data_IF_004845431924
#
_entry.id   IF_004845431924
#
_cell.length_a   1.000
_cell.length_b   1.000
_cell.length_c   1.000
_cell.angle_alpha   90.00
_cell.angle_beta   90.00
_cell.angle_gamma   90.00
#
_symmetry.space_group_name_H-M   'P 1'
#
loop_
_entity.id
_entity.type
_entity.pdbx_description
1 polymer ?
#
# COMPACT_ATOMS: atom_id res chain seq x y z
N UNK A 1 12.24 -1.01 14.81
CA UNK A 1 12.87 -0.13 14.26
C UNK A 1 13.67 -0.30 12.73
N UNK A 2 14.15 -1.51 12.45
CA UNK A 2 13.93 -1.56 10.98
C UNK A 2 13.28 -1.66 9.70
N UNK A 3 12.30 -1.69 9.73
CA UNK A 3 11.32 -1.08 8.21
C UNK A 3 11.46 0.08 7.95
N UNK A 4 11.06 1.34 9.25
CA UNK A 4 11.02 2.65 8.49
C UNK A 4 12.27 3.25 8.29
N UNK A 5 13.98 2.54 8.45
CA UNK A 5 15.29 3.04 8.59
C UNK A 5 15.24 2.37 6.83
N UNK A 6 14.84 1.33 6.56
CA UNK A 6 14.90 0.64 5.53
C UNK A 6 14.05 1.39 4.03
N UNK A 7 12.86 1.77 4.65
CA UNK A 7 12.35 2.13 3.74
C UNK A 7 12.75 3.79 3.38
N UNK A 8 13.02 4.59 4.36
CA UNK A 8 13.90 5.52 4.25
C UNK A 8 15.32 6.04 3.77
N UNK A 9 15.56 4.93 3.60
CA UNK A 9 17.16 4.57 2.72
C UNK A 9 16.65 4.56 1.60
N UNK A 10 16.19 3.28 0.99
CA UNK A 10 15.22 3.40 -0.12
C UNK A 10 14.96 4.77 -1.06
N UNK A 11 14.28 5.92 -0.17
CA UNK A 11 13.69 7.60 -0.67
C UNK A 11 15.21 8.55 -0.75
N UNK A 12 16.38 8.20 -0.37
CA UNK A 12 17.32 8.53 -0.79
C UNK A 12 17.55 7.75 -2.13
N UNK A 13 17.77 6.49 -1.92
CA UNK A 13 18.94 6.09 -3.13
C UNK A 13 17.66 6.10 -4.34
N UNK A 14 16.54 5.78 -4.50
CA UNK A 14 15.57 5.68 -5.38
C UNK A 14 15.18 7.55 -5.89
N UNK A 15 14.98 8.19 -5.32
CA UNK A 15 14.41 9.59 -5.29
C UNK A 15 15.37 10.33 -4.86
N UNK A 16 15.89 10.24 -3.86
CA UNK A 16 17.29 11.27 -3.78
C UNK A 16 16.52 12.55 -2.83
N UNK A 17 15.51 11.77 -2.02
CA UNK A 17 15.04 12.79 -0.54
C UNK A 17 16.64 12.75 0.13
N UNK A 18 16.72 14.19 0.80
CA UNK A 18 17.92 14.25 1.55
C UNK A 18 18.23 13.36 2.85
N UNK A 19 19.12 13.23 3.02
CA UNK A 19 19.08 12.47 4.60
C UNK A 19 18.47 13.33 6.05
N UNK A 20 18.89 14.23 5.49
CA UNK A 20 18.55 15.71 7.13
C UNK A 20 17.11 15.71 6.97
N UNK A 21 16.38 15.33 5.92
CA UNK A 21 14.84 15.79 6.00
C UNK A 21 14.14 14.17 6.40
N UNK A 22 14.79 13.12 6.50
CA UNK A 22 14.02 12.26 7.15
C UNK A 22 14.72 11.95 8.64
N UNK A 23 13.37 11.27 9.02
CA UNK A 23 13.24 10.71 10.77
C UNK A 23 12.51 9.55 10.62
N UNK A 24 12.85 8.77 11.02
CA UNK A 24 12.56 7.13 11.48
C UNK A 24 12.04 7.19 13.07
N UNK A 25 10.97 7.01 12.49
CA UNK A 25 9.94 6.92 13.92
C UNK A 25 8.83 4.70 14.44
N UNK A 26 9.57 5.05 15.15
CA UNK A 26 8.41 3.23 15.73
C UNK A 26 7.77 4.28 17.20
N UNK A 27 6.66 3.34 16.84
CA UNK A 27 5.69 3.68 18.07
C UNK A 27 5.44 2.71 19.04
N UNK A 28 6.15 1.95 20.16
CA UNK A 28 6.12 0.97 20.72
C UNK A 28 4.26 1.23 21.21
N UNK A 29 4.02 0.83 21.08
CA UNK A 29 2.40 -0.06 21.45
C UNK A 29 2.26 -1.48 22.13
N UNK A 30 3.76 -1.69 22.23
CA UNK A 30 3.47 -3.50 23.10
C UNK A 30 3.68 -4.00 21.54
N UNK A 31 4.10 -5.53 22.25
CA UNK A 31 3.78 -7.04 21.47
C UNK A 31 3.46 -7.52 21.84
N UNK A 32 2.61 -8.70 20.97
CA UNK A 32 1.80 -9.84 21.06
C UNK A 32 2.83 -11.23 21.19
N UNK A 33 4.23 -10.74 20.91
CA UNK A 33 5.31 -12.10 21.15
C UNK A 33 6.24 -11.94 22.35
N UNK A 34 5.35 -12.05 23.66
CA UNK A 34 6.02 -11.97 24.94
C UNK A 34 6.96 -13.01 25.38
N UNK A 35 6.93 -14.06 24.63
CA UNK A 35 7.94 -14.84 25.10
C UNK A 35 9.38 -14.85 24.58
N UNK A 36 9.64 -13.81 23.81
CA UNK A 36 10.80 -13.71 23.48
C UNK A 36 11.85 -13.35 24.15
N UNK A 37 13.35 -13.72 25.00
CA UNK A 37 13.85 -13.19 26.10
C UNK A 37 14.67 -11.86 24.81
N UNK A 38 14.85 -12.03 23.67
CA UNK A 38 15.68 -10.79 23.03
C UNK A 38 14.84 -9.47 22.58
N UNK A 39 13.53 -9.40 23.04
CA UNK A 39 12.70 -8.55 22.82
C UNK A 39 13.06 -7.01 23.51
N UNK A 40 13.37 -6.07 22.41
CA UNK A 40 14.41 -5.19 23.25
C UNK A 40 13.42 -3.91 23.63
N UNK A 41 12.12 -3.77 23.17
CA UNK A 41 11.21 -2.77 23.93
C UNK A 41 10.63 -3.25 24.86
N UNK A 42 9.46 -2.66 25.23
CA UNK A 42 8.17 -2.59 26.10
C UNK A 42 8.03 -3.81 25.94
N UNK A 43 8.12 -5.19 26.89
CA UNK A 43 7.45 -6.69 27.29
C UNK A 43 5.65 -6.20 27.82
N UNK A 44 4.94 -5.88 26.89
CA UNK A 44 3.58 -5.45 27.28
C UNK A 44 2.96 -6.01 26.35
N UNK A 45 1.45 -6.75 26.35
CA UNK A 45 0.69 -6.86 25.70
C UNK A 45 0.46 -5.68 24.47
N UNK A 46 0.57 -5.63 23.01
CA UNK A 46 0.06 -5.05 22.39
C UNK A 46 -1.18 -4.55 22.64
N UNK A 47 -1.41 -2.98 22.72
CA UNK A 47 -2.68 -2.21 22.36
C UNK A 47 -3.62 -2.65 21.49
N UNK A 48 -5.02 -2.63 21.87
CA UNK A 48 -6.00 -3.44 21.22
C UNK A 48 -5.72 -1.85 20.08
N UNK A 49 -6.35 -2.77 18.54
CA UNK A 49 -7.16 -1.70 17.78
C UNK A 49 -5.74 -1.04 17.07
N UNK A 50 -4.55 -1.70 17.36
CA UNK A 50 -3.07 -1.26 16.71
C UNK A 50 -2.88 -1.90 15.30
N UNK A 51 -3.25 -1.82 14.55
CA UNK A 51 -3.32 -2.55 13.40
C UNK A 51 -4.18 -1.37 12.07
N UNK A 52 -4.97 -2.44 11.13
CA UNK A 52 -5.51 -1.62 10.05
C UNK A 52 -6.67 -0.91 10.19
N UNK A 53 -7.10 -1.11 11.91
CA UNK A 53 -8.33 0.07 11.85
C UNK A 53 -7.18 1.67 12.44
N UNK A 54 -6.22 1.05 12.98
CA UNK A 54 -5.34 2.86 13.52
C UNK A 54 -4.95 3.28 12.02
N UNK A 55 -4.25 2.44 11.23
CA UNK A 55 -4.23 2.50 9.98
C UNK A 55 -5.10 3.77 9.00
N UNK A 56 -6.28 3.33 8.93
CA UNK A 56 -7.33 3.78 7.96
C UNK A 56 -7.90 5.03 8.69
N UNK A 57 -7.45 4.65 9.72
CA UNK A 57 -7.82 6.18 11.27
C UNK A 57 -7.28 7.17 10.81
N UNK A 58 -5.90 7.01 10.52
CA UNK A 58 -4.90 8.01 10.51
C UNK A 58 -4.65 8.39 9.00
N UNK A 59 -4.96 7.49 7.99
CA UNK A 59 -5.48 8.06 6.62
C UNK A 59 -6.74 9.28 6.47
N UNK A 60 -7.49 9.19 7.17
CA UNK A 60 -8.78 9.76 6.79
C UNK A 60 -8.45 11.50 7.76
N UNK A 61 -7.11 11.15 8.50
CA UNK A 61 -6.24 12.62 8.81
C UNK A 61 -5.90 13.30 7.41
N UNK A 62 -6.17 13.16 5.84
CA UNK A 62 -5.65 13.50 5.25
C UNK A 62 -5.82 14.53 5.03
N UNK A 63 -6.98 15.35 5.43
CA UNK A 63 -7.60 16.98 4.98
C UNK A 63 -6.94 17.91 5.98
N UNK A 64 -6.18 17.54 7.08
CA UNK A 64 -5.08 18.27 7.91
C UNK A 64 -3.48 18.10 8.01
N UNK A 65 -3.32 16.95 7.15
CA UNK A 65 -2.10 16.19 7.55
C UNK A 65 -1.68 15.98 6.49
N UNK A 66 -0.25 15.52 5.63
CA UNK A 66 -0.31 14.34 4.15
C UNK A 66 -0.02 13.30 4.76
N UNK A 67 -0.73 12.06 4.81
CA UNK A 67 -0.26 10.73 5.47
C UNK A 67 -0.05 10.27 4.30
N UNK A 68 0.47 9.20 4.23
CA UNK A 68 0.50 8.45 3.21
C UNK A 68 0.98 7.08 3.26
N UNK A 69 0.07 6.13 3.47
CA UNK A 69 0.30 4.74 3.85
C UNK A 69 0.94 3.69 2.62
N UNK A 70 1.89 2.87 2.37
CA UNK A 70 3.08 2.40 1.13
C UNK A 70 2.20 1.24 1.27
N UNK A 71 1.50 0.64 2.39
CA UNK A 71 0.73 -1.01 2.54
C UNK A 71 -0.35 -0.99 1.85
N UNK A 72 -1.11 0.30 1.67
CA UNK A 72 -2.16 0.35 1.20
C UNK A 72 -2.11 1.09 -0.31
N UNK A 73 -2.06 2.24 0.33
CA UNK A 73 -1.57 3.19 -1.36
C UNK A 73 -0.47 3.08 -2.35
N UNK A 74 0.33 1.94 -1.72
CA UNK A 74 1.52 2.06 -2.67
C UNK A 74 1.33 0.96 -3.24
N UNK A 75 0.76 -0.34 -2.91
CA UNK A 75 1.04 -1.36 -3.35
C UNK A 75 -0.13 -1.27 -4.96
N UNK A 76 -1.31 -0.70 -4.33
CA UNK A 76 -2.31 -0.79 -5.70
C UNK A 76 -2.05 -0.29 -6.93
N UNK A 77 -0.93 1.10 -6.88
CA UNK A 77 -0.41 1.38 -8.19
C UNK A 77 0.94 0.59 -8.71
N UNK A 78 1.70 0.03 -8.00
CA UNK A 78 2.85 -0.94 -8.34
C UNK A 78 2.01 -2.15 -9.09
N UNK A 79 1.56 -2.94 -8.48
CA UNK A 79 0.54 -4.18 -9.01
C UNK A 79 0.19 -3.69 -10.62
N UNK A 80 -0.90 -2.29 -10.52
CA UNK A 80 -1.45 -1.72 -11.90
C UNK A 80 -0.32 -1.50 -12.78
N UNK A 81 1.01 -0.78 -12.29
CA UNK A 81 1.84 -0.54 -13.01
C UNK A 81 2.97 -1.89 -13.76
N UNK A 82 3.00 -3.05 -12.94
CA UNK A 82 3.24 -4.34 -13.51
C UNK A 82 2.49 -4.88 -14.45
N UNK A 83 1.03 -4.71 -13.95
CA UNK A 83 -0.48 -5.41 -15.22
C UNK A 83 -0.08 -4.42 -16.85
N UNK A 84 0.51 -3.20 -16.63
CA UNK A 84 0.41 -2.06 -17.71
C UNK A 84 1.92 -2.09 -18.16
N UNK A 85 2.86 -2.76 -17.64
CA UNK A 85 3.76 -3.12 -18.30
C UNK A 85 4.32 -4.79 -18.55
N UNK A 86 3.39 -5.35 -18.28
CA UNK A 86 3.20 -6.76 -18.77
C UNK A 86 2.76 -6.54 -20.60
N UNK A 87 2.43 -5.72 -20.87
CA UNK A 87 1.73 -5.39 -22.45
C UNK A 87 2.52 -5.46 -23.42
N UNK A 88 4.01 -6.21 -23.66
CA UNK A 88 4.01 -6.84 -24.94
C UNK A 88 4.03 -8.46 -24.64
N UNK A 89 3.26 -8.98 -24.70
CA UNK A 89 3.06 -10.44 -24.67
C UNK A 89 1.76 -11.34 -24.88
N UNK A 90 0.89 -10.43 -24.68
CA UNK A 90 -0.21 -9.90 -26.21
C UNK A 90 -0.68 -8.87 -26.25
N UNK A 91 -1.09 -8.21 -27.34
CA UNK A 91 -1.26 -6.73 -27.82
C UNK A 91 -3.00 -6.78 -27.29
N UNK A 92 -3.49 -6.98 -26.32
CA UNK A 92 -4.77 -7.09 -25.61
C UNK A 92 -4.94 -5.97 -24.80
N UNK A 93 -5.89 -4.74 -24.86
CA UNK A 93 -6.18 -3.79 -23.81
C UNK A 93 -6.33 -4.40 -22.42
N UNK A 94 -6.04 -3.49 -21.25
CA UNK A 94 -6.61 -3.71 -20.06
C UNK A 94 -7.54 -4.52 -19.67
N UNK A 95 -8.73 -3.80 -20.74
CA UNK A 95 -10.28 -4.07 -20.25
C UNK A 95 -10.73 -5.59 -21.04
N UNK A 96 -9.54 -6.09 -21.69
CA UNK A 96 -10.11 -7.42 -22.13
C UNK A 96 -9.22 -8.65 -21.85
N UNK A 97 -8.45 -8.26 -20.36
CA UNK A 97 -8.04 -8.93 -19.30
C UNK A 97 -9.24 -9.50 -18.39
N UNK A 98 -8.64 -11.14 -18.16
CA UNK A 98 -9.50 -11.82 -17.14
C UNK A 98 -8.42 -11.60 -15.85
N UNK A 99 -9.18 -11.12 -15.05
CA UNK A 99 -8.36 -11.51 -13.42
C UNK A 99 -8.77 -12.92 -13.18
N UNK A 100 -8.15 -12.81 -12.14
CA UNK A 100 -8.43 -14.56 -11.41
C UNK A 100 -9.32 -14.04 -10.19
N UNK A 101 -10.15 -14.36 -10.01
CA UNK A 101 -10.79 -14.48 -8.77
C UNK A 101 -9.90 -15.16 -7.17
N UNK A 102 -8.54 -14.35 -7.08
CA UNK A 102 -7.80 -14.39 -6.01
C UNK A 102 -8.15 -13.15 -4.92
N UNK A 103 -7.28 -13.05 -3.77
CA UNK A 103 -7.55 -11.64 -2.81
C UNK A 103 -6.98 -10.68 -3.50
N UNK A 104 -7.10 -10.72 -4.48
CA UNK A 104 -6.98 -9.25 -4.88
C UNK A 104 -7.64 -7.73 -3.68
N UNK A 105 -6.98 -7.05 -3.45
CA UNK A 105 -7.19 -5.90 -2.03
C UNK A 105 -8.15 -5.19 -3.01
N UNK A 106 -9.21 -4.77 -2.26
CA UNK A 106 -10.37 -4.22 -3.27
C UNK A 106 -9.51 -2.41 -3.60
N UNK A 107 -8.87 -1.97 -2.99
CA UNK A 107 -8.12 -1.31 -3.62
C UNK A 107 -6.87 -1.25 -4.74
N UNK A 108 -7.01 -2.65 -5.06
CA UNK A 108 -6.14 -3.19 -6.46
C UNK A 108 -7.64 -3.06 -7.55
N UNK A 109 -8.39 -3.31 -7.18
CA UNK A 109 -9.67 -3.35 -8.08
C UNK A 109 -10.30 -2.59 -8.27
N UNK A 110 -10.29 -1.51 -7.78
CA UNK A 110 -10.34 0.02 -7.94
C UNK A 110 -9.66 0.37 -8.81
N UNK A 111 -8.42 0.22 -8.75
CA UNK A 111 -7.61 0.97 -9.53
C UNK A 111 -7.14 0.59 -11.16
N UNK A 112 -7.46 -0.78 -11.12
CA UNK A 112 -7.87 -1.32 -12.10
C UNK A 112 -9.38 -0.94 -12.73
N UNK A 113 -10.21 -1.04 -12.06
CA UNK A 113 -11.95 -0.55 -12.69
C UNK A 113 -11.43 0.97 -13.02
N UNK A 114 -10.61 1.81 -12.35
CA UNK A 114 -10.25 3.14 -13.16
C UNK A 114 -9.53 3.42 -14.52
N UNK A 115 -8.23 2.11 -14.62
CA UNK A 115 -7.90 2.39 -15.62
C UNK A 115 -8.62 1.82 -16.71
N UNK A 116 -9.76 0.91 -16.46
CA UNK A 116 -10.41 0.25 -17.69
C UNK A 116 -11.34 1.81 -17.86
N UNK A 117 -11.68 2.13 -16.85
CA UNK A 117 -12.89 3.34 -16.92
C UNK A 117 -12.12 4.39 -18.00
N UNK A 118 -10.90 4.70 -17.72
CA UNK A 118 -9.93 5.65 -18.51
C UNK A 118 -9.67 4.91 -19.87
N UNK A 119 -9.58 4.14 -20.03
CA UNK A 119 -9.24 3.35 -21.63
C UNK A 119 -10.43 3.14 -22.49
N UNK A 120 -11.60 2.60 -21.54
CA UNK A 120 -12.57 2.38 -22.75
C UNK A 120 -14.17 3.60 -22.19
N UNK A 121 -13.52 4.87 -21.56
CA UNK A 121 -14.36 6.09 -21.48
C UNK A 121 -15.76 5.29 -20.58
N UNK A 122 -16.39 4.28 -20.20
CA UNK A 122 -17.21 3.95 -19.33
C UNK A 122 -17.00 4.28 -18.09
N UNK A 123 -17.79 3.95 -16.96
CA UNK A 123 -18.14 4.69 -15.16
C UNK A 123 -16.80 3.52 -14.98
N UNK A 124 -17.00 3.56 -13.68
CA UNK A 124 -15.95 3.02 -12.85
C UNK A 124 -16.46 1.75 -12.96
N UNK A 125 -18.05 2.15 -12.20
CA UNK A 125 -18.89 0.96 -11.61
C UNK A 125 -19.39 -0.05 -12.91
N UNK A 126 -19.16 0.50 -14.00
CA UNK A 126 -19.40 -0.76 -15.55
C UNK A 126 -18.20 -1.15 -15.39
N UNK A 127 -17.21 -0.65 -15.06
CA UNK A 127 -15.48 -0.75 -15.74
C UNK A 127 -15.48 -2.22 -14.74
N UNK A 128 -16.20 -1.93 -13.40
CA UNK A 128 -15.76 -2.97 -11.98
C UNK A 128 -16.71 -4.47 -12.11
N UNK A 129 -17.47 -4.29 -13.32
CA UNK A 129 -18.09 -5.70 -13.84
C UNK A 129 -16.79 -6.43 -14.62
N UNK A 130 -16.27 -6.05 -15.03
CA UNK A 130 -15.24 -6.48 -16.08
C UNK A 130 -14.28 -7.19 -15.33
N UNK A 131 -13.72 -7.34 -14.48
CA UNK A 131 -13.15 -7.50 -13.08
C UNK A 131 -13.33 -8.90 -12.63
#
# INVERSE_FOLDING_TARGET
>A
MGIPVGKLTLYTACTGVPLQMRLPVELDCGTNNLADPFYISRLQKRFENVGNSTTFHLLRKQNTHCPFNDDVQGTAPVVLGGLLASVPLPGKPISERKFGAGTVGTDIVDLIAQAISRETGKTVEESRKHI
#
